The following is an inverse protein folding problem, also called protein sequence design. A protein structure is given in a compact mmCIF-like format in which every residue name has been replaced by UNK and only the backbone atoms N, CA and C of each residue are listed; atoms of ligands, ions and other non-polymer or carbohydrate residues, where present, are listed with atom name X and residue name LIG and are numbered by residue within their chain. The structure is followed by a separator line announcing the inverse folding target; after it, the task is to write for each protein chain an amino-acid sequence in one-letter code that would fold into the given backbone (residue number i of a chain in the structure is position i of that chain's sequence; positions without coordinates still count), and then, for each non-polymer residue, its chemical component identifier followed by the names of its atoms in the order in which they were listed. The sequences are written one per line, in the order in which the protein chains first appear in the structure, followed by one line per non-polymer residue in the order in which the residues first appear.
data_IF_074807444091
#
_entry.id   IF_074807444091
#
_cell.length_a   1.000
_cell.length_b   1.000
_cell.length_c   1.000
_cell.angle_alpha   90.00
_cell.angle_beta   90.00
_cell.angle_gamma   90.00
#
_symmetry.space_group_name_H-M   'P 1'
#
loop_
_entity.id
_entity.type
_entity.pdbx_description
1 polymer ?
#
# COMPACT_ATOMS: atom_id res chain seq x y z
N UNK A 1 -6.03 2.46 1.75
CA UNK A 1 -4.58 1.32 2.19
C UNK A 1 -4.97 0.40 3.16
N UNK A 2 -5.71 -0.44 3.16
CA UNK A 2 -5.54 -1.62 3.85
C UNK A 2 -4.27 -1.51 4.61
N UNK A 3 -4.11 -1.17 5.90
CA UNK A 3 -3.40 -0.71 6.69
C UNK A 3 -3.24 -2.35 7.24
N UNK A 4 -1.84 -3.02 6.98
CA UNK A 4 -1.09 -3.76 7.83
C UNK A 4 -2.18 -5.46 6.87
N UNK A 5 -1.65 -5.54 6.29
CA UNK A 5 -1.17 -6.76 5.58
C UNK A 5 0.15 -7.95 6.03
N UNK A 6 -0.84 -7.79 7.62
CA UNK A 6 0.42 -8.80 7.96
C UNK A 6 0.92 -10.52 7.32
N UNK A 7 -0.27 -10.61 6.45
CA UNK A 7 -0.06 -12.10 6.42
C UNK A 7 0.96 -11.99 4.92
N UNK A 8 1.04 -11.12 4.20
CA UNK A 8 1.80 -10.59 3.12
C UNK A 8 2.97 -10.46 3.01
N UNK A 9 3.25 -9.16 4.66
CA UNK A 9 4.59 -9.13 4.66
C UNK A 9 5.40 -9.91 5.13
N UNK A 10 4.90 -10.62 6.18
CA UNK A 10 5.10 -11.92 6.83
C UNK A 10 5.99 -13.08 5.73
N UNK A 11 5.48 -13.26 4.47
CA UNK A 11 5.50 -14.15 3.38
C UNK A 11 6.52 -13.23 2.74
N UNK A 12 6.91 -12.35 2.40
CA UNK A 12 7.70 -11.42 2.03
C UNK A 12 8.91 -11.18 2.67
N UNK A 13 8.71 -11.11 3.59
CA UNK A 13 10.28 -11.03 4.77
C UNK A 13 10.80 -12.60 4.65
N UNK A 14 10.08 -13.65 4.85
CA UNK A 14 10.33 -14.99 4.79
C UNK A 14 11.56 -15.24 4.03
N UNK A 15 12.81 -15.92 3.88
CA UNK A 15 13.92 -16.06 2.98
C UNK A 15 13.42 -17.52 2.63
N UNK A 16 12.52 -17.94 3.54
CA UNK A 16 12.40 -19.88 2.85
C UNK A 16 11.06 -19.96 1.65
N UNK A 17 10.38 -18.74 1.54
CA UNK A 17 9.50 -18.42 0.47
C UNK A 17 10.21 -18.32 -0.88
N UNK A 18 10.28 -19.49 -1.82
CA UNK A 18 10.95 -19.07 -2.83
C UNK A 18 9.80 -18.73 -4.42
N UNK A 19 8.54 -19.02 -4.49
CA UNK A 19 8.21 -18.63 -5.18
C UNK A 19 6.10 -18.15 -3.93
N UNK A 20 5.80 -17.01 -4.55
CA UNK A 20 4.48 -16.25 -4.51
C UNK A 20 3.75 -16.76 -5.34
N UNK A 21 2.58 -17.14 -5.74
CA UNK A 21 1.53 -17.43 -6.33
C UNK A 21 0.66 -16.39 -6.01
N UNK A 22 0.18 -15.81 -7.45
CA UNK A 22 -0.83 -14.68 -7.19
C UNK A 22 -1.97 -14.51 -7.80
N UNK A 23 -3.20 -14.42 -7.51
CA UNK A 23 -4.28 -14.58 -8.40
C UNK A 23 -4.49 -13.18 -9.48
N UNK A 24 -3.99 -11.96 -8.89
CA UNK A 24 -3.90 -11.09 -9.90
C UNK A 24 -3.07 -9.73 -9.20
N UNK A 25 -2.17 -9.39 -10.35
CA UNK A 25 -1.40 -8.42 -9.84
C UNK A 25 -1.65 -7.33 -8.77
N UNK A 26 -2.78 -7.10 -9.03
CA UNK A 26 -3.01 -5.11 -8.24
C UNK A 26 -3.63 -5.59 -6.92
N UNK A 27 -3.79 -7.06 -6.86
CA UNK A 27 -4.49 -8.00 -5.35
C UNK A 27 -2.86 -7.37 -4.42
N UNK A 28 -1.76 -7.82 -5.22
CA UNK A 28 -0.57 -7.70 -4.37
C UNK A 28 -0.47 -6.54 -3.93
N UNK A 29 -0.11 -5.40 -5.22
CA UNK A 29 0.37 -4.57 -5.09
C UNK A 29 0.16 -3.68 -6.22
N UNK A 30 -0.84 -2.78 -6.53
CA UNK A 30 -1.33 -2.08 -7.25
C UNK A 30 -0.65 -0.55 -7.90
N UNK A 31 0.62 -0.53 -7.07
CA UNK A 31 1.96 0.73 -7.98
C UNK A 31 2.82 0.02 -7.51
N UNK A 32 3.91 -0.43 -8.32
CA UNK A 32 5.35 -0.40 -8.26
C UNK A 32 5.59 -1.95 -8.18
N UNK A 33 4.58 -3.10 -8.52
CA UNK A 33 4.83 -4.67 -8.87
C UNK A 33 6.22 -4.64 -9.81
N UNK A 34 6.76 -3.84 -10.51
CA UNK A 34 7.70 -4.13 -11.33
C UNK A 34 8.90 -3.94 -10.53
N UNK A 35 8.99 -3.09 -9.87
CA UNK A 35 10.16 -3.03 -8.42
C UNK A 35 10.48 -3.86 -7.68
N UNK A 36 9.61 -4.78 -7.22
CA UNK A 36 9.02 -5.69 -6.13
C UNK A 36 9.77 -7.14 -7.21
N UNK A 37 9.20 -6.99 -8.32
CA UNK A 37 9.38 -8.21 -8.63
C UNK A 37 10.97 -8.34 -9.46
N UNK A 38 11.19 -6.70 -9.33
CA UNK A 38 12.35 -6.90 -9.89
C UNK A 38 13.38 -7.57 -8.39
N UNK A 39 13.49 -6.65 -7.36
CA UNK A 39 13.80 -6.93 -5.88
C UNK A 39 13.75 -8.65 -5.43
N UNK A 40 13.16 -9.38 -6.02
CA UNK A 40 12.75 -10.84 -6.05
C UNK A 40 13.58 -11.64 -6.78
N UNK A 41 13.40 -11.48 -7.74
CA UNK A 41 14.24 -11.98 -9.12
C UNK A 41 16.34 -11.97 -8.47
N UNK A 42 16.35 -10.66 -8.56
CA UNK A 42 17.38 -10.43 -7.99
C UNK A 42 18.19 -11.19 -6.67
N UNK A 43 17.32 -11.72 -5.55
CA UNK A 43 17.20 -12.75 -4.40
C UNK A 43 16.69 -13.84 -4.68
N UNK A 44 16.59 -14.81 -6.60
CA UNK A 44 16.30 -16.18 -6.90
C UNK A 44 14.97 -16.25 -6.08
N UNK A 45 14.00 -15.20 -6.20
CA UNK A 45 12.81 -15.57 -5.88
C UNK A 45 11.48 -15.46 -7.17
N UNK A 46 10.73 -15.37 -6.90
CA UNK A 46 9.66 -15.27 -8.15
C UNK A 46 8.11 -15.01 -7.42
N UNK A 47 7.55 -13.97 -7.98
CA UNK A 47 6.30 -13.86 -7.80
C UNK A 47 5.53 -14.12 -9.78
N UNK A 48 5.02 -15.04 -9.02
CA UNK A 48 3.28 -15.93 -10.60
C UNK A 48 2.68 -15.10 -10.40
N UNK A 49 2.08 -14.81 -11.15
CA UNK A 49 0.57 -14.38 -11.42
C UNK A 49 -0.11 -15.40 -12.64
N UNK A 50 -1.49 -16.45 -11.79
CA UNK A 50 -1.97 -16.83 -12.85
C UNK A 50 -3.60 -16.45 -13.25
N UNK A 51 -4.00 -15.30 -12.89
CA UNK A 51 -4.94 -14.97 -13.15
C UNK A 51 -4.63 -13.71 -14.38
N UNK A 52 -6.10 -13.51 -15.10
CA UNK A 52 -5.68 -12.43 -16.05
C UNK A 52 -5.38 -10.82 -15.68
N UNK A 53 -4.81 -9.70 -16.47
CA UNK A 53 -4.47 -8.61 -15.81
C UNK A 53 -5.71 -8.32 -15.37
N UNK A 54 -5.45 -7.29 -14.46
CA UNK A 54 -6.69 -7.43 -13.50
C UNK A 54 -7.82 -5.87 -14.37
N UNK A 55 -8.97 -6.03 -13.35
CA UNK A 55 -10.17 -5.32 -13.70
C UNK A 55 -9.79 -4.08 -13.83
N UNK A 56 -10.20 -2.75 -14.64
CA UNK A 56 -10.07 -1.47 -14.19
C UNK A 56 -10.67 -0.87 -12.97
N UNK A 57 -12.01 -2.11 -13.02
CA UNK A 57 -12.57 -1.32 -11.79
C UNK A 57 -11.80 -1.44 -10.13
N UNK A 58 -10.94 -2.88 -10.19
CA UNK A 58 -9.74 -2.76 -9.36
C UNK A 58 -8.78 -1.50 -8.79
N UNK A 59 -8.58 -1.10 -10.37
CA UNK A 59 -7.42 0.25 -10.10
C UNK A 59 -7.97 1.33 -9.57
N UNK A 60 -9.75 1.49 -9.72
CA UNK A 60 -10.01 2.78 -9.44
C UNK A 60 -10.84 3.03 -8.04
N UNK A 61 -10.92 1.03 -7.64
CA UNK A 61 -11.42 1.33 -6.09
C UNK A 61 -9.93 1.74 -5.33
N UNK A 62 -8.97 1.47 -5.71
CA UNK A 62 -7.32 1.38 -5.25
C UNK A 62 -7.14 3.00 -5.30
N UNK A 63 -7.54 3.52 -6.24
CA UNK A 63 -7.08 4.79 -6.24
C UNK A 63 -8.28 5.44 -5.45
N UNK A 64 -9.72 5.56 -5.66
CA UNK A 64 -10.26 5.89 -4.36
C UNK A 64 -9.33 6.04 -3.37
N UNK A 65 -9.53 4.66 -2.54
CA UNK A 65 -9.15 4.14 -0.98
C UNK A 65 -7.73 4.97 -1.18
N UNK A 66 -6.69 5.40 -1.76
CA UNK A 66 -5.42 6.45 -1.92
C UNK A 66 -5.72 7.87 -1.42
N UNK A 67 -6.57 8.28 -2.22
CA UNK A 67 -7.33 9.65 -2.25
C UNK A 67 -7.93 9.90 -1.00
N UNK A 68 -8.65 8.89 -0.32
CA UNK A 68 -9.33 9.04 1.02
C UNK A 68 -8.37 9.41 2.04
N UNK A 69 -7.31 8.17 2.00
CA UNK A 69 -6.15 8.16 3.06
C UNK A 69 -5.60 9.44 2.76
N UNK A 70 -5.06 10.14 1.62
CA UNK A 70 -4.40 10.64 2.23
C UNK A 70 -5.01 12.68 2.05
N UNK A 71 -6.45 12.35 1.62
CA UNK A 71 -7.06 13.26 2.47
C UNK A 71 -7.38 13.46 4.01
N UNK A 72 -7.67 12.15 4.23
CA UNK A 72 -7.54 11.84 6.13
C UNK A 72 -6.33 12.76 6.60
N UNK A 73 -5.16 12.16 6.03
CA UNK A 73 -3.57 12.50 6.67
C UNK A 73 -3.79 14.23 6.66
N UNK A 74 -4.12 14.73 5.62
CA UNK A 74 -3.96 16.44 5.27
C UNK A 74 -5.25 16.69 6.15
N UNK A 75 -6.35 16.69 6.20
CA UNK A 75 -7.19 17.02 7.33
C UNK A 75 -6.44 16.65 8.93
N UNK A 76 -6.28 15.77 9.10
CA UNK A 76 -5.54 15.51 10.21
C UNK A 76 -4.07 16.06 10.71
N UNK A 77 -3.22 16.80 9.25
CA UNK A 77 -2.62 18.00 10.10
C UNK A 77 -3.39 19.16 10.03
N UNK A 78 -4.12 19.43 9.29
CA UNK A 78 -4.63 20.45 9.19
C UNK A 78 -4.89 20.43 10.77
N UNK A 79 -6.09 19.62 11.08
CA UNK A 79 -6.39 19.80 12.43
C UNK A 79 -5.76 20.09 13.74
N UNK A 80 -4.47 19.52 13.15
CA UNK A 80 -3.21 19.42 14.69
C UNK A 80 -2.78 20.65 14.73
N UNK A 81 -2.69 21.33 13.44
CA UNK A 81 -2.41 22.96 13.37
C UNK A 81 -3.04 23.98 13.66
N UNK A 82 -4.32 24.01 13.55
CA UNK A 82 -5.39 24.81 13.96
C UNK A 82 -5.37 24.71 15.83
N UNK A 83 -5.47 23.59 16.21
CA UNK A 83 -5.29 23.05 17.94
C UNK A 83 -4.10 23.54 18.63
N UNK A 84 -3.05 23.39 17.73
CA UNK A 84 -1.61 24.20 18.56
C UNK A 84 -1.90 25.70 17.99
N UNK A 85 -2.39 26.19 16.91
CA UNK A 85 -2.20 27.75 16.62
C UNK A 85 -4.23 28.29 18.11
N UNK A 86 -4.35 27.36 18.58
CA UNK A 86 -5.84 28.27 19.39
C UNK A 86 -5.54 27.71 20.88
N UNK A 87 -4.40 26.75 20.88
CA UNK A 87 -3.64 26.49 22.44
C UNK A 87 -2.34 27.91 22.52
N UNK A 88 -1.90 28.17 21.74
CA UNK A 88 -1.00 29.59 22.04
C UNK A 88 -1.95 30.64 21.70
N UNK A 89 -2.97 30.97 21.31
CA UNK A 89 -3.94 32.05 21.13
C UNK A 89 -4.64 31.96 22.72
N UNK A 90 -4.59 30.90 23.57
CA UNK A 90 -5.10 30.84 24.66
C UNK A 90 -4.30 30.97 25.82
N UNK A 91 -3.50 30.85 25.51
CA UNK A 91 -1.95 30.69 26.84
C UNK A 91 -1.37 32.58 26.78
N UNK A 92 -1.31 33.56 25.35
CA UNK A 92 -1.34 34.49 25.44
C UNK A 92 -2.50 35.36 25.75
#
# INVERSE_FOLDING_TARGET
MNGHRRGLVGQVCDPQVGVILVEQRDRVIPIGFEYREAAWTAQGRSILVVGPNGMIDDMVCHLYETLVSLCARLYRKRFARNRAKKALEAIA
#
